data_IF_315874037585
#
_entry.id   IF_315874037585
#
_cell.length_a   1.000
_cell.length_b   1.000
_cell.length_c   1.000
_cell.angle_alpha   90.00
_cell.angle_beta   90.00
_cell.angle_gamma   90.00
#
_symmetry.space_group_name_H-M   'P 1'
#
loop_
_entity.id
_entity.type
_entity.pdbx_description
1 polymer ?
#
# COMPACT_ATOMS: atom_id res chain seq x y z
N UNK A 1 7.87 -5.02 -12.57
CA UNK A 1 6.71 -5.47 -12.08
C UNK A 1 5.12 -6.08 -12.66
N UNK A 2 4.46 -7.61 -12.67
CA UNK A 2 3.78 -7.91 -13.27
C UNK A 2 2.59 -6.73 -13.57
N UNK A 3 2.08 -6.98 -14.73
CA UNK A 3 1.00 -6.02 -15.13
C UNK A 3 -0.56 -6.27 -14.56
N UNK A 4 -0.11 -7.51 -14.18
CA UNK A 4 -1.58 -7.86 -13.48
C UNK A 4 -1.82 -7.47 -11.80
N UNK A 5 -0.10 -7.31 -11.05
CA UNK A 5 -0.52 -6.94 -9.72
C UNK A 5 -0.19 -5.26 -9.55
N UNK A 6 0.07 -5.05 -10.77
CA UNK A 6 0.09 -3.50 -10.77
C UNK A 6 -1.79 -3.15 -10.71
N UNK A 7 -2.46 -3.54 -11.80
CA UNK A 7 -3.61 -3.33 -12.18
C UNK A 7 -4.57 -4.00 -11.22
N UNK A 8 -4.56 -4.78 -10.34
CA UNK A 8 -5.16 -5.26 -8.56
C UNK A 8 -4.84 -4.37 -8.00
N UNK A 9 -3.48 -3.59 -7.59
CA UNK A 9 -3.37 -2.83 -6.84
C UNK A 9 -4.08 -1.60 -6.82
N UNK A 10 -4.21 -0.91 -8.05
CA UNK A 10 -5.06 0.24 -8.59
C UNK A 10 -6.28 -0.12 -8.98
N UNK A 11 -6.95 -1.26 -8.75
CA UNK A 11 -8.27 -1.52 -8.90
C UNK A 11 -8.85 -1.81 -7.18
N UNK A 12 -8.08 -2.35 -6.38
CA UNK A 12 -8.12 -2.56 -5.06
C UNK A 12 -8.90 -4.00 -5.39
N UNK A 13 -8.50 -5.01 -6.27
CA UNK A 13 -8.81 -6.31 -6.09
C UNK A 13 -7.62 -7.09 -5.67
N UNK A 14 -7.57 -8.37 -5.83
CA UNK A 14 -6.97 -9.82 -5.21
C UNK A 14 -5.60 -9.61 -6.14
N UNK A 15 -4.50 -9.30 -5.48
CA UNK A 15 -3.21 -9.34 -6.02
C UNK A 15 -3.01 -10.85 -6.39
N UNK A 16 -2.62 -11.49 -7.36
CA UNK A 16 -2.29 -12.75 -7.94
C UNK A 16 -1.78 -13.84 -7.05
N UNK A 17 -0.33 -12.87 -6.71
CA UNK A 17 0.79 -13.48 -5.55
C UNK A 17 -0.04 -13.22 -4.52
N UNK A 18 -0.04 -15.13 -3.67
CA UNK A 18 -0.61 -14.22 -1.99
C UNK A 18 0.09 -13.61 -0.98
N UNK A 19 1.80 -13.78 -1.43
CA UNK A 19 2.54 -13.26 -0.48
C UNK A 19 2.52 -11.85 -0.70
N UNK A 20 2.65 -11.23 -1.66
CA UNK A 20 2.22 -9.93 -1.87
C UNK A 20 0.93 -9.33 -1.34
N UNK A 21 -0.12 -10.24 -1.54
CA UNK A 21 -1.24 -9.93 -0.81
C UNK A 21 -1.53 -9.80 0.55
N UNK A 22 -0.80 -10.65 1.16
CA UNK A 22 -0.47 -10.36 2.59
C UNK A 22 0.52 -9.44 2.92
N UNK A 23 1.10 -8.71 2.52
CA UNK A 23 2.32 -7.69 3.01
C UNK A 23 0.84 -6.30 2.55
N UNK A 24 0.10 -6.52 1.49
CA UNK A 24 -0.93 -5.56 1.02
C UNK A 24 -1.59 -5.11 2.02
N UNK A 25 -2.31 -6.44 2.86
CA UNK A 25 -3.21 -6.60 3.71
C UNK A 25 -2.97 -5.91 5.20
N UNK A 26 -1.54 -6.30 4.82
CA UNK A 26 -0.63 -5.84 6.23
C UNK A 26 -0.29 -4.19 6.46
N UNK A 27 -0.32 -3.63 5.32
CA UNK A 27 -0.19 -2.39 5.16
C UNK A 27 -1.25 -1.76 5.21
N UNK A 28 -2.33 -2.07 4.55
CA UNK A 28 -3.73 -1.86 4.83
C UNK A 28 -4.28 -1.47 6.57
N UNK A 29 -4.12 -2.64 6.94
CA UNK A 29 -4.91 -2.87 8.31
C UNK A 29 -3.92 -1.91 9.43
N UNK A 30 -2.33 -2.02 9.06
CA UNK A 30 -1.54 -1.27 9.97
C UNK A 30 -2.00 0.71 9.35
N UNK A 31 -2.45 1.23 8.39
CA UNK A 31 -3.00 2.28 8.26
C UNK A 31 -4.01 2.50 8.49
N UNK A 32 -4.86 1.63 8.56
CA UNK A 32 -6.35 1.81 8.79
C UNK A 32 -6.82 1.57 10.33
N UNK A 33 -5.85 0.97 11.09
CA UNK A 33 -6.41 0.81 12.51
C UNK A 33 -5.11 1.51 13.21
N UNK A 34 -4.17 2.50 12.29
CA UNK A 34 -3.32 3.23 12.79
C UNK A 34 -2.38 2.49 14.13
N UNK A 35 -1.47 1.39 13.35
CA UNK A 35 -0.91 0.95 14.07
C UNK A 35 -1.05 -0.40 15.37
N UNK A 36 -2.74 -0.22 15.41
CA UNK A 36 -3.08 -1.40 16.06
C UNK A 36 -3.78 -2.19 15.56
N UNK A 37 -3.03 -3.33 15.05
CA UNK A 37 -3.58 -4.35 14.23
C UNK A 37 -3.60 -5.64 15.03
N UNK A 38 -3.41 -5.78 16.36
CA UNK A 38 -3.56 -6.75 16.92
C UNK A 38 -2.54 -8.32 16.61
N UNK A 39 -2.30 -9.58 17.44
CA UNK A 39 -1.48 -10.45 17.40
C UNK A 39 -1.32 -11.21 16.02
N UNK A 40 -3.24 -11.75 15.84
CA UNK A 40 -3.32 -12.35 14.98
C UNK A 40 -3.30 -11.67 13.58
N UNK A 41 -2.77 -10.24 13.11
CA UNK A 41 -3.17 -9.77 11.72
C UNK A 41 -1.35 -10.10 11.54
N UNK A 42 -0.95 -9.57 12.94
CA UNK A 42 1.18 -9.95 12.73
C UNK A 42 1.00 -11.23 12.58
N UNK A 43 0.60 -12.39 12.75
CA UNK A 43 0.82 -13.70 12.91
C UNK A 43 0.81 -13.74 11.55
N UNK A 44 -0.43 -13.32 10.60
CA UNK A 44 -0.57 -13.53 9.47
C UNK A 44 0.40 -13.37 8.49
N UNK A 45 0.87 -12.09 8.76
CA UNK A 45 2.36 -11.59 7.98
C UNK A 45 3.60 -12.42 7.91
N UNK A 46 3.57 -12.85 8.98
CA UNK A 46 4.79 -13.81 9.91
C UNK A 46 4.67 -15.11 9.34
N UNK A 47 3.35 -16.04 9.00
CA UNK A 47 3.28 -16.98 8.67
C UNK A 47 3.46 -16.71 6.62
N UNK A 48 2.88 -15.95 6.04
CA UNK A 48 3.31 -15.72 4.82
C UNK A 48 5.17 -15.08 4.14
N UNK A 49 5.43 -15.59 5.54
CA UNK A 49 6.97 -15.75 5.28
C UNK A 49 8.05 -14.41 5.47
N UNK A 50 7.02 -13.35 6.09
CA UNK A 50 8.10 -11.95 6.25
C UNK A 50 8.35 -11.85 7.99
N UNK A 51 9.25 -11.10 8.19
CA UNK A 51 10.29 -10.46 9.65
C UNK A 51 9.46 -9.31 10.09
N UNK A 52 9.31 -9.79 11.56
CA UNK A 52 9.38 -8.74 12.05
C UNK A 52 10.00 -7.34 11.80
N UNK A 53 11.21 -7.41 11.42
CA UNK A 53 11.73 -6.78 10.44
C UNK A 53 11.60 -6.02 9.63
N UNK A 54 10.95 -6.44 8.30
CA UNK A 54 10.48 -6.42 7.51
C UNK A 54 8.61 -5.36 7.81
N UNK A 55 8.04 -5.74 8.96
CA UNK A 55 6.94 -5.17 9.70
C UNK A 55 7.35 -4.02 10.07
N UNK A 56 8.28 -3.58 10.19
CA UNK A 56 8.95 -2.37 10.59
C UNK A 56 9.27 -1.26 9.39
N UNK A 57 10.10 -2.11 8.58
CA UNK A 57 10.01 -1.54 7.04
C UNK A 57 8.63 -1.23 6.46
N UNK A 58 8.05 -1.89 6.59
CA UNK A 58 6.41 -1.72 5.99
C UNK A 58 6.16 -0.22 6.69
N UNK A 59 6.18 -0.09 8.20
CA UNK A 59 5.57 1.04 8.79
C UNK A 59 6.48 2.32 8.67
N UNK A 60 7.77 2.09 8.09
CA UNK A 60 8.89 2.89 7.73
C UNK A 60 8.09 3.73 6.47
N UNK A 61 7.96 2.81 5.58
CA UNK A 61 7.40 3.02 4.26
C UNK A 61 6.28 4.13 4.26
N UNK A 62 5.22 3.31 4.95
CA UNK A 62 3.71 4.22 4.95
C UNK A 62 4.31 5.42 5.64
N UNK A 63 5.19 5.81 6.98
CA UNK A 63 4.91 7.01 7.53
C UNK A 63 5.60 8.14 6.37
N UNK A 64 6.71 7.45 5.17
CA UNK A 64 7.04 8.27 4.51
C UNK A 64 6.23 8.62 3.17
N UNK A 65 5.21 7.62 2.87
CA UNK A 65 3.97 7.79 2.28
C UNK A 65 2.98 8.62 2.74
N UNK A 66 2.31 8.64 4.11
CA UNK A 66 1.73 9.84 4.91
C UNK A 66 2.48 11.12 4.41
N UNK A 67 3.45 11.75 4.44
CA UNK A 67 3.91 12.76 4.51
C UNK A 67 3.92 13.31 3.04
N UNK A 68 4.32 12.46 1.99
CA UNK A 68 4.23 12.91 0.85
C UNK A 68 2.45 12.69 0.22
N UNK A 69 1.74 11.48 0.63
CA UNK A 69 0.51 12.00 -0.10
C UNK A 69 -0.22 13.10 0.36
N UNK A 70 -0.28 13.57 1.36
CA UNK A 70 -0.62 14.51 2.48
C UNK A 70 0.04 16.05 1.93
N UNK A 71 1.26 16.61 1.17
CA UNK A 71 2.00 16.99 1.27
C UNK A 71 1.23 17.45 -0.37
N UNK A 72 1.38 16.68 -0.69
CA UNK A 72 0.24 16.89 -2.46
C UNK A 72 -1.21 16.89 -2.56
N UNK A 73 -1.80 16.27 -1.34
CA UNK A 73 -3.53 16.68 -1.49
C UNK A 73 -3.58 18.17 -0.90
N UNK A 74 -2.48 18.64 -0.08
CA UNK A 74 -2.59 20.15 0.16
C UNK A 74 -2.08 21.47 -0.68
N UNK A 75 -1.44 20.85 -1.34
CA UNK A 75 -0.41 21.56 -2.41
C UNK A 75 -1.06 21.52 -4.05
N UNK A 76 -2.19 21.09 -3.79
CA UNK A 76 -2.91 20.16 -4.93
C UNK A 76 -1.75 20.10 -6.19
N UNK A 77 -0.29 19.31 -5.86
CA UNK A 77 0.85 18.87 -6.75
C UNK A 77 -0.20 18.21 -8.06
N UNK A 78 0.20 18.25 -8.89
CA UNK A 78 0.32 17.94 -10.45
C UNK A 78 1.45 17.03 -10.69
N UNK A 79 0.39 16.02 -11.79
CA UNK A 79 2.01 14.98 -12.01
C UNK A 79 2.79 16.00 -13.06
N UNK A 80 4.16 15.42 -12.77
CA UNK A 80 4.94 16.14 -14.08
C UNK A 80 4.57 15.32 -15.36
N UNK A 81 5.03 15.86 -16.32
CA UNK A 81 4.83 15.55 -17.74
C UNK A 81 4.96 13.95 -18.67
N UNK A 82 5.99 13.95 -17.75
CA UNK A 82 6.38 12.44 -18.07
C UNK A 82 5.75 11.29 -17.60
N UNK A 83 5.03 11.90 -16.19
CA UNK A 83 3.89 10.86 -15.26
C UNK A 83 2.75 10.96 -15.32
N UNK A 84 1.84 12.01 -16.47
CA UNK A 84 0.46 12.03 -16.82
C UNK A 84 0.15 10.85 -17.45
N UNK A 85 0.43 9.84 -18.21
CA UNK A 85 0.44 8.39 -18.67
C UNK A 85 -0.03 7.80 -17.89
N UNK A 86 0.49 7.63 -16.61
CA UNK A 86 0.30 7.10 -15.23
C UNK A 86 -1.01 7.60 -14.11
N UNK A 87 -0.95 8.62 -14.46
CA UNK A 87 -2.34 9.33 -14.26
C UNK A 87 -3.33 8.48 -13.63
N UNK A 88 -3.82 8.47 -12.15
CA UNK A 88 -4.71 7.68 -11.46
C UNK A 88 -6.09 7.96 -10.71
N UNK A 89 -7.14 7.52 -11.41
CA UNK A 89 -8.76 7.74 -10.79
C UNK A 89 -9.19 6.83 -9.95
N UNK A 90 -8.89 7.14 -8.36
CA UNK A 90 -9.73 5.84 -7.51
C UNK A 90 -10.58 5.28 -8.70
N UNK A 91 -10.94 4.49 -7.89
CA UNK A 91 -12.06 3.51 -8.33
C UNK A 91 -13.42 3.56 -7.91
N UNK A 92 -13.63 4.31 -7.47
CA UNK A 92 -14.94 4.89 -6.51
C UNK A 92 -15.22 6.31 -6.93
N UNK A 93 -14.23 7.07 -7.59
CA UNK A 93 -14.34 8.25 -8.80
C UNK A 93 -14.34 8.68 -9.87
N UNK A 94 -14.60 7.26 -10.59
CA UNK A 94 -14.93 6.64 -11.78
C UNK A 94 -16.24 6.91 -12.64
#
# INVERSE_FOLDING_TARGET
MPEEVIEALREGTVIPDPKLQALHDFAKELLDNRGHIGDERLQAFLDAGYTKRQALEVLTGLSAKLISNFTNALAHTAPDKPFEKFAWTHPSER
#
